data_IF_492791119485
#
_entry.id   IF_492791119485
#
_cell.length_a   1.000
_cell.length_b   1.000
_cell.length_c   1.000
_cell.angle_alpha   90.00
_cell.angle_beta   90.00
_cell.angle_gamma   90.00
#
_symmetry.space_group_name_H-M   'P 1'
#
loop_
_entity.id
_entity.type
_entity.pdbx_description
1 polymer ?
#
# COMPACT_ATOMS: atom_id res chain seq x y z
N UNK A 1 -2.63 -16.17 -21.28
CA UNK A 1 -1.47 -15.16 -21.34
C UNK A 1 -1.62 -14.67 -19.73
N UNK A 2 -0.13 -14.34 -19.68
CA UNK A 2 0.22 -14.21 -18.08
C UNK A 2 0.08 -12.62 -17.44
N UNK A 3 0.90 -12.10 -16.60
CA UNK A 3 0.68 -11.34 -16.00
C UNK A 3 2.43 -11.24 -15.98
N UNK A 4 3.08 -9.83 -16.52
CA UNK A 4 4.68 -10.42 -16.64
C UNK A 4 4.99 -10.05 -15.21
N UNK A 5 6.12 -10.35 -14.97
CA UNK A 5 6.78 -10.47 -13.61
C UNK A 5 8.32 -9.48 -13.95
N UNK A 6 9.00 -8.68 -13.11
CA UNK A 6 8.26 -8.19 -11.99
C UNK A 6 7.09 -7.61 -11.78
N UNK A 7 5.92 -6.96 -11.08
CA UNK A 7 4.91 -6.64 -11.18
C UNK A 7 5.64 -5.31 -10.06
N UNK A 8 5.76 -4.07 -10.68
CA UNK A 8 5.80 -3.27 -9.89
C UNK A 8 4.89 -2.07 -9.79
N UNK A 9 4.59 -1.39 -8.52
CA UNK A 9 4.04 0.05 -8.24
C UNK A 9 4.68 0.87 -7.34
N UNK A 10 4.29 2.03 -7.31
CA UNK A 10 4.41 2.98 -6.69
C UNK A 10 3.31 4.30 -6.86
N UNK A 11 3.18 4.85 -5.55
CA UNK A 11 2.43 5.69 -4.66
C UNK A 11 2.48 6.89 -3.76
N UNK A 12 2.61 7.60 -3.89
CA UNK A 12 2.68 8.71 -3.19
C UNK A 12 0.92 9.61 -2.97
N UNK A 13 0.78 9.57 -1.11
CA UNK A 13 -0.15 10.22 -0.99
C UNK A 13 0.22 11.13 0.54
N UNK A 14 -0.67 12.25 0.38
CA UNK A 14 -0.72 13.59 1.14
C UNK A 14 -2.03 12.77 2.26
N UNK A 15 -1.24 12.77 3.54
CA UNK A 15 -1.99 11.20 4.78
C UNK A 15 -1.80 12.58 5.83
N UNK A 16 -3.30 12.69 6.70
CA UNK A 16 -3.15 13.07 7.86
C UNK A 16 -2.06 14.38 8.30
N UNK A 17 -1.49 15.22 7.37
CA UNK A 17 -0.57 16.28 7.82
C UNK A 17 0.37 16.02 7.26
N UNK A 18 0.95 14.76 7.17
CA UNK A 18 2.59 14.58 6.38
C UNK A 18 1.94 13.67 4.95
N UNK A 19 3.23 12.95 4.39
CA UNK A 19 2.91 12.37 3.45
C UNK A 19 3.70 10.74 3.13
N UNK A 20 3.33 10.21 2.32
CA UNK A 20 3.94 8.73 2.45
C UNK A 20 3.98 8.67 0.77
N UNK A 21 5.32 8.00 0.33
CA UNK A 21 5.07 7.25 -0.40
C UNK A 21 5.98 5.77 -0.39
N UNK A 22 5.10 4.70 -1.10
CA UNK A 22 5.55 2.97 -0.93
C UNK A 22 5.33 2.76 -2.17
N UNK A 23 6.50 2.37 -2.93
CA UNK A 23 7.01 1.46 -3.56
C UNK A 23 6.87 -0.23 -3.39
N UNK A 24 6.85 -0.93 -4.68
CA UNK A 24 6.65 -2.25 -4.45
C UNK A 24 7.27 -2.91 -5.57
N UNK A 25 7.74 -4.14 -5.30
CA UNK A 25 8.14 -5.20 -6.68
C UNK A 25 7.62 -6.16 -5.63
N UNK A 26 6.97 -7.49 -6.58
CA UNK A 26 6.33 -8.36 -6.51
C UNK A 26 7.05 -9.70 -7.77
N UNK A 27 7.79 -10.88 -7.43
CA UNK A 27 8.65 -11.45 -8.15
C UNK A 27 7.56 -12.81 -8.39
N UNK A 28 7.79 -13.20 -9.26
CA UNK A 28 6.86 -14.53 -10.16
C UNK A 28 7.07 -15.71 -8.71
N UNK A 29 7.81 -15.55 -7.88
CA UNK A 29 7.07 -16.54 -6.64
C UNK A 29 6.68 -16.22 -5.71
N UNK A 30 5.41 -14.89 -5.71
CA UNK A 30 4.86 -13.90 -4.89
C UNK A 30 5.55 -13.25 -3.79
N UNK A 31 7.17 -12.97 -3.71
CA UNK A 31 7.74 -12.26 -2.64
C UNK A 31 7.55 -10.94 -3.19
N UNK A 32 6.84 -10.42 -2.63
CA UNK A 32 6.62 -8.68 -2.50
C UNK A 32 7.59 -8.00 -1.58
N UNK A 33 8.61 -7.28 -2.19
CA UNK A 33 9.04 -6.06 -1.30
C UNK A 33 8.34 -4.96 -1.83
N UNK A 34 8.53 -4.13 -0.50
CA UNK A 34 7.53 -3.20 -0.36
C UNK A 34 8.51 -1.91 0.35
N UNK A 35 8.94 -1.05 0.03
CA UNK A 35 10.32 -0.02 0.49
C UNK A 35 8.81 1.59 0.96
N UNK A 36 8.57 2.19 2.07
CA UNK A 36 7.85 2.89 2.27
C UNK A 36 8.19 4.27 2.89
N UNK A 37 8.30 5.05 2.82
CA UNK A 37 8.88 6.73 3.36
C UNK A 37 7.72 7.22 3.66
N UNK A 38 7.96 7.46 5.11
CA UNK A 38 7.02 8.50 5.46
C UNK A 38 7.78 10.13 5.78
N UNK A 39 7.31 10.52 5.80
CA UNK A 39 7.90 11.99 6.04
C UNK A 39 6.67 13.11 6.79
N UNK A 40 7.23 14.37 7.08
CA UNK A 40 6.13 15.26 7.56
C UNK A 40 7.38 16.73 7.56
N UNK A 41 6.70 18.12 7.02
CA UNK A 41 7.39 19.10 7.02
C UNK A 41 6.75 19.99 8.76
N UNK A 42 5.87 19.57 9.29
CA UNK A 42 5.38 20.15 10.23
C UNK A 42 6.13 19.95 11.28
N UNK A 43 6.75 21.64 12.29
CA UNK A 43 7.87 21.36 12.72
C UNK A 43 7.83 21.11 14.23
N UNK A 44 6.54 20.83 14.62
CA UNK A 44 6.16 21.05 16.13
C UNK A 44 4.85 19.83 16.40
N UNK A 45 4.20 18.94 15.23
CA UNK A 45 3.89 17.94 15.03
C UNK A 45 3.96 16.87 14.26
N UNK A 46 3.79 15.40 14.45
CA UNK A 46 4.67 13.95 13.94
C UNK A 46 3.09 13.74 13.45
N UNK A 47 3.52 12.78 12.68
CA UNK A 47 2.30 12.11 11.78
C UNK A 47 2.35 10.51 11.84
N UNK A 48 1.17 9.66 11.68
CA UNK A 48 1.42 8.19 12.25
C UNK A 48 0.43 8.03 10.88
N UNK A 49 1.20 7.42 9.80
CA UNK A 49 0.67 6.57 8.71
C UNK A 49 0.52 5.20 8.77
N UNK A 50 -0.49 4.78 8.02
CA UNK A 50 -0.73 3.07 7.74
C UNK A 50 -0.60 2.88 6.17
N UNK A 51 0.34 1.90 5.53
CA UNK A 51 0.36 1.22 4.38
C UNK A 51 -0.13 0.18 4.12
N UNK A 52 -0.75 -0.39 3.45
CA UNK A 52 -0.85 -2.07 3.02
C UNK A 52 -1.54 -2.21 1.58
N UNK A 53 -1.13 -3.13 1.00
CA UNK A 53 -1.18 -3.25 -1.02
C UNK A 53 -2.12 -4.55 -1.19
N UNK A 54 -3.34 -4.33 -1.87
CA UNK A 54 -4.13 -4.79 -2.21
C UNK A 54 -3.81 -5.27 -3.60
N UNK A 55 -4.27 -6.79 -3.72
CA UNK A 55 -4.18 -7.02 -5.24
C UNK A 55 -5.68 -7.48 -5.35
N UNK A 56 -5.87 -7.03 -6.94
CA UNK A 56 -7.03 -7.01 -7.29
C UNK A 56 -7.29 -8.05 -8.61
N UNK A 57 -8.60 -8.57 -8.98
CA UNK A 57 -9.39 -8.56 -10.11
C UNK A 57 -9.33 -7.99 -11.76
N UNK A 58 -9.49 -8.48 -12.50
CA UNK A 58 -9.74 -7.36 -13.58
C UNK A 58 -11.01 -6.36 -13.40
N UNK A 59 -11.39 -6.47 -12.80
CA UNK A 59 -12.97 -5.39 -12.61
C UNK A 59 -12.44 -4.56 -11.25
N UNK A 60 -11.24 -4.80 -10.90
CA UNK A 60 -10.65 -3.88 -9.73
C UNK A 60 -11.07 -4.65 -8.05
N UNK A 61 -11.92 -5.62 -7.83
CA UNK A 61 -11.99 -6.18 -6.95
C UNK A 61 -11.31 -6.87 -5.98
N UNK A 62 -11.25 -6.51 -4.87
CA UNK A 62 -9.82 -7.01 -3.50
C UNK A 62 -10.11 -8.06 -3.51
N UNK A 63 -9.11 -9.12 -4.37
CA UNK A 63 -8.68 -11.17 -4.00
C UNK A 63 -8.14 -10.51 -2.88
N UNK A 64 -6.74 -9.87 -2.68
CA UNK A 64 -6.18 -10.32 -1.02
C UNK A 64 -5.33 -8.80 -0.94
N UNK A 65 -5.15 -9.06 0.36
CA UNK A 65 -4.45 -7.66 0.46
C UNK A 65 -3.39 -8.10 1.90
N UNK A 66 -1.87 -7.36 1.70
CA UNK A 66 -1.41 -7.44 3.18
C UNK A 66 -1.54 -6.81 4.58
N UNK A 67 -1.19 -7.15 5.41
CA UNK A 67 -1.28 -6.52 6.62
C UNK A 67 -1.06 -4.96 6.73
N UNK A 68 -1.50 -4.68 7.37
CA UNK A 68 -0.92 -2.98 7.49
C UNK A 68 0.39 -2.58 8.42
N UNK A 69 0.97 -1.81 7.78
CA UNK A 69 2.12 -1.51 7.64
C UNK A 69 1.96 0.21 8.52
N UNK A 70 2.43 0.59 9.99
CA UNK A 70 2.19 1.50 10.18
C UNK A 70 3.83 2.28 10.57
N UNK A 71 3.84 3.74 10.38
CA UNK A 71 4.94 4.31 10.65
C UNK A 71 4.89 5.51 11.34
N UNK A 72 5.39 6.50 12.38
CA UNK A 72 5.55 7.28 12.90
C UNK A 72 6.53 7.83 12.58
N UNK A 73 6.53 9.39 12.51
CA UNK A 73 7.51 9.88 12.19
C UNK A 73 7.07 11.51 12.95
N UNK A 74 8.34 12.11 13.77
CA UNK A 74 8.18 13.09 14.76
C UNK A 74 7.99 14.64 13.99
N UNK A 75 7.93 15.42 14.96
CA UNK A 75 7.67 16.83 14.12
C UNK A 75 9.21 17.41 13.83
N UNK A 76 9.58 18.06 13.11
CA UNK A 76 10.99 18.36 12.11
C UNK A 76 11.90 18.72 13.34
N UNK A 77 11.59 19.52 14.56
CA UNK A 77 12.04 20.14 15.36
C UNK A 77 12.33 19.37 16.62
N UNK A 78 11.60 18.08 16.40
CA UNK A 78 11.97 17.43 17.97
C UNK A 78 12.50 15.85 17.51
N UNK A 79 12.84 15.56 16.45
CA UNK A 79 13.29 14.23 16.31
C UNK A 79 12.94 13.80 14.82
N UNK A 80 12.66 12.66 14.00
CA UNK A 80 13.19 11.81 12.89
C UNK A 80 12.04 12.22 12.33
N UNK A 81 11.93 13.49 11.50
CA UNK A 81 10.58 13.90 10.58
C UNK A 81 10.84 13.19 9.13
N UNK A 82 11.63 12.10 8.61
CA UNK A 82 12.10 11.43 7.90
C UNK A 82 12.45 10.13 7.86
N UNK A 83 11.01 9.02 7.62
CA UNK A 83 11.73 7.53 7.98
C UNK A 83 11.64 6.91 6.77
N UNK A 84 12.52 6.20 5.69
CA UNK A 84 12.32 4.99 5.21
C UNK A 84 12.41 3.78 5.75
N UNK A 85 11.30 2.56 5.63
CA UNK A 85 11.11 0.89 6.16
C UNK A 85 10.92 0.46 4.79
N UNK A 86 11.82 -0.84 5.14
CA UNK A 86 11.51 -1.49 4.30
C UNK A 86 10.85 -3.27 4.76
N UNK A 87 10.02 -3.52 3.69
CA UNK A 87 8.65 -4.60 4.51
C UNK A 87 8.74 -5.49 3.46
N UNK A 88 8.38 -7.06 3.96
CA UNK A 88 8.40 -7.68 2.55
C UNK A 88 6.40 -8.64 3.52
N UNK A 89 5.99 -9.16 2.32
CA UNK A 89 5.11 -9.75 2.03
C UNK A 89 5.42 -11.12 0.90
N UNK A 90 4.30 -11.70 1.64
CA UNK A 90 3.99 -13.42 0.57
C UNK A 90 2.48 -13.12 -0.22
N UNK A 91 2.67 -13.23 -1.39
CA UNK A 91 1.05 -13.11 -2.26
C UNK A 91 1.18 -14.62 -2.26
N UNK A 92 0.08 -15.24 -1.89
CA UNK A 92 -0.28 -16.83 -2.13
C UNK A 92 -0.20 -16.98 -3.57
N UNK A 93 0.14 -17.85 -4.54
CA UNK A 93 0.78 -18.37 -5.52
C UNK A 93 -0.95 -18.50 -6.56
N UNK A 94 -1.94 -19.27 -5.87
CA UNK A 94 -3.41 -18.99 -5.96
C UNK A 94 -4.30 -17.22 -6.47
N UNK A 95 -3.73 -16.60 -5.83
CA UNK A 95 -4.18 -15.19 -5.51
C UNK A 95 -3.14 -14.48 -6.83
N UNK A 96 -1.68 -14.91 -7.00
CA UNK A 96 -0.76 -13.85 -7.77
C UNK A 96 -1.22 -14.48 -9.34
N UNK A 97 -1.75 -15.88 -9.63
CA UNK A 97 -2.21 -15.94 -11.17
C UNK A 97 -3.37 -15.62 -11.10
N UNK A 98 -4.05 -15.31 -10.61
CA UNK A 98 -5.55 -14.14 -10.66
C UNK A 98 -5.11 -12.77 -10.69
N UNK A 99 -4.26 -12.63 -9.98
CA UNK A 99 -3.98 -11.29 -10.22
C UNK A 99 -3.78 -10.35 -11.29
N UNK A 100 -4.75 -9.28 -11.97
CA UNK A 100 -5.11 -8.46 -12.46
C UNK A 100 -4.87 -6.84 -12.49
N UNK A 101 -4.48 -6.18 -11.24
CA UNK A 101 -4.52 -5.30 -10.83
C UNK A 101 -4.10 -5.13 -9.27
N UNK A 102 -3.13 -4.17 -8.97
CA UNK A 102 -2.74 -3.96 -7.52
C UNK A 102 -3.51 -2.51 -7.13
N UNK A 103 -3.16 -2.06 -5.74
CA UNK A 103 -3.56 -0.87 -5.50
C UNK A 103 -2.87 -0.90 -3.99
N UNK A 104 -2.21 0.52 -3.89
CA UNK A 104 -1.34 0.70 -2.59
C UNK A 104 -2.38 1.28 -2.11
N UNK A 105 -2.57 1.81 -0.65
CA UNK A 105 -3.30 2.43 0.03
C UNK A 105 -2.82 3.10 1.13
N UNK A 106 -2.77 4.51 1.59
CA UNK A 106 -1.89 4.79 2.10
C UNK A 106 -3.05 5.22 3.33
N UNK A 107 -3.12 5.56 4.54
CA UNK A 107 -4.08 6.20 5.46
C UNK A 107 -3.74 6.47 7.07
N UNK A 108 -4.08 7.38 7.38
CA UNK A 108 -3.62 8.00 8.85
C UNK A 108 -4.03 7.27 10.11
N UNK A 109 -5.61 6.48 9.53
CA UNK A 109 -5.95 5.25 11.04
C UNK A 109 -5.58 4.09 10.17
N UNK A 110 -5.64 3.42 11.40
CA UNK A 110 -5.48 1.79 11.31
C UNK A 110 -6.61 1.58 10.82
N UNK A 111 -7.03 0.09 10.41
CA UNK A 111 -8.35 -0.60 9.98
C UNK A 111 -7.70 -1.76 10.48
N UNK A 112 -8.39 -2.62 11.32
CA UNK A 112 -8.40 -3.87 11.34
C UNK A 112 -8.99 -4.88 10.38
N UNK A 113 -8.74 -6.03 9.63
CA UNK A 113 -9.26 -6.96 8.70
C UNK A 113 -9.49 -6.17 7.60
N UNK A 114 -8.07 -5.52 7.01
CA UNK A 114 -8.12 -5.02 5.98
C UNK A 114 -8.63 -5.27 4.72
N UNK A 115 -8.65 -6.76 4.69
CA UNK A 115 -10.03 -7.25 3.42
C UNK A 115 -10.86 -7.55 3.66
N UNK A 116 -11.60 -7.18 4.74
CA UNK A 116 -13.03 -7.72 4.89
C UNK A 116 -13.30 -5.61 4.29
N UNK A 117 -12.57 -4.89 5.10
CA UNK A 117 -13.22 -3.45 4.83
C UNK A 117 -13.18 -3.41 3.32
N UNK A 118 -11.99 -3.66 2.26
CA UNK A 118 -12.23 -3.00 1.25
C UNK A 118 -12.90 -3.79 0.35
N UNK A 119 -14.09 -5.05 0.97
CA UNK A 119 -15.50 -5.39 0.21
C UNK A 119 -16.42 -4.99 0.57
N UNK A 120 -16.58 -3.42 1.78
CA UNK A 120 -17.49 -2.59 2.11
C UNK A 120 -17.86 -1.77 1.09
N UNK A 121 -18.33 -0.68 1.02
CA UNK A 121 -19.20 0.20 -0.06
C UNK A 121 -17.81 0.99 0.07
N UNK A 122 -17.32 1.82 1.18
CA UNK A 122 -16.69 2.56 1.42
C UNK A 122 -15.10 1.90 1.15
N UNK A 123 -14.36 0.96 1.50
CA UNK A 123 -13.39 0.18 0.65
C UNK A 123 -13.41 0.19 -0.72
N UNK A 124 -14.34 -0.57 -1.33
CA UNK A 124 -14.23 -0.33 -3.07
C UNK A 124 -14.01 0.68 -3.56
N UNK A 125 -14.88 1.74 -3.08
CA UNK A 125 -14.74 3.73 -3.61
C UNK A 125 -13.52 3.68 -3.28
N UNK A 126 -12.66 3.59 -2.17
CA UNK A 126 -11.02 3.65 -2.37
C UNK A 126 -9.92 3.04 -3.14
N UNK A 127 -10.58 1.56 -3.35
CA UNK A 127 -9.83 0.91 -4.00
C UNK A 127 -9.70 1.10 -5.72
N UNK A 128 -11.31 1.60 -6.12
CA UNK A 128 -11.68 1.80 -7.61
C UNK A 128 -10.52 3.13 -7.72
N UNK A 129 -10.47 4.49 -6.82
CA UNK A 129 -10.12 5.30 -6.92
C UNK A 129 -8.08 4.75 -6.80
N UNK A 130 -7.81 4.22 -6.36
CA UNK A 130 -6.00 3.56 -6.45
C UNK A 130 -5.71 2.16 -7.05
N UNK A 131 -6.67 1.70 -7.76
CA UNK A 131 -6.61 0.32 -8.62
C UNK A 131 -5.53 0.77 -10.29
N UNK A 132 -4.43 0.24 -9.80
CA UNK A 132 -4.05 0.30 -11.58
C UNK A 132 -3.73 -0.89 -11.71
N UNK A 133 -4.88 -1.32 -13.07
CA UNK A 133 -5.04 -2.49 -14.05
C UNK A 133 -3.68 -2.88 -14.83
N UNK A 134 -3.27 -3.95 -14.29
CA UNK A 134 -2.21 -4.22 -15.39
C UNK A 134 -2.18 -4.31 -16.20
N UNK A 135 -1.76 -3.57 -17.31
CA UNK A 135 -2.21 -3.72 -18.84
C UNK A 135 -1.41 -4.37 -19.29
N UNK A 136 -1.48 -5.56 -20.49
CA UNK A 136 -0.60 -6.05 -21.09
C UNK A 136 0.04 -5.95 -22.10
#
# INVERSE_FOLDING_TARGET
MGISFPINGERHDDVGGGHMNTSFTINSNGNLYATTRTWTNVKMMGFTGGVFIAITDENGFPIWATEQHRYGVDGQWINRSDRTETWQATVPPDILSRAKGYAIIQQHTPRPRVLEWLKSEEGQGIILAAVVILSM
#
